data_IF_333744223547
#
_entry.id   IF_333744223547
#
_cell.length_a   1.000
_cell.length_b   1.000
_cell.length_c   1.000
_cell.angle_alpha   90.00
_cell.angle_beta   90.00
_cell.angle_gamma   90.00
#
_symmetry.space_group_name_H-M   'P 1'
#
loop_
_entity.id
_entity.type
_entity.pdbx_description
1 polymer ?
#
# COMPACT_ATOMS: atom_id res chain seq x y z
N UNK A 1 52.20 -16.30 -65.71
CA UNK A 1 50.69 -16.48 -65.34
C UNK A 1 51.10 -17.00 -63.79
N UNK A 2 50.20 -15.66 -62.70
CA UNK A 2 50.17 -16.36 -61.25
C UNK A 2 49.02 -16.91 -60.83
N UNK A 3 48.86 -17.77 -60.54
CA UNK A 3 47.99 -18.66 -59.98
C UNK A 3 47.41 -18.02 -58.71
N UNK A 4 45.80 -17.72 -58.38
CA UNK A 4 44.71 -17.07 -57.88
C UNK A 4 44.67 -18.14 -56.84
N UNK A 5 44.97 -17.63 -54.87
CA UNK A 5 44.25 -18.51 -53.99
C UNK A 5 42.55 -18.70 -54.62
N UNK A 6 42.04 -19.60 -53.78
CA UNK A 6 40.46 -19.61 -53.67
C UNK A 6 40.33 -18.81 -51.92
N UNK A 7 39.16 -18.07 -51.88
CA UNK A 7 38.85 -17.74 -50.59
C UNK A 7 37.37 -18.63 -50.02
N UNK A 8 38.03 -19.24 -48.79
CA UNK A 8 37.18 -20.00 -48.08
C UNK A 8 36.07 -18.79 -47.40
N UNK A 9 35.09 -18.99 -47.79
CA UNK A 9 34.04 -18.23 -47.05
C UNK A 9 33.41 -19.17 -45.99
N UNK A 10 33.91 -18.78 -44.23
CA UNK A 10 32.89 -19.48 -43.32
C UNK A 10 31.93 -18.95 -43.19
N UNK A 11 30.28 -19.71 -43.43
CA UNK A 11 29.29 -19.09 -42.70
C UNK A 11 29.72 -19.09 -41.29
N UNK A 12 29.27 -17.92 -40.32
CA UNK A 12 29.34 -18.25 -38.95
C UNK A 12 27.73 -18.22 -38.72
N UNK A 13 26.78 -19.37 -38.42
CA UNK A 13 25.97 -19.87 -37.94
C UNK A 13 25.18 -19.00 -36.36
N UNK A 14 24.59 -17.76 -36.66
CA UNK A 14 24.28 -17.65 -35.41
C UNK A 14 23.22 -18.71 -34.85
N UNK A 15 23.83 -18.90 -33.57
CA UNK A 15 22.96 -19.74 -32.42
C UNK A 15 22.19 -18.47 -31.66
N UNK A 16 21.04 -18.53 -32.45
CA UNK A 16 19.83 -17.85 -31.51
C UNK A 16 19.52 -18.90 -30.27
N UNK A 17 19.79 -18.46 -28.74
CA UNK A 17 19.94 -18.64 -28.27
C UNK A 17 17.86 -18.22 -27.53
N UNK A 18 16.95 -19.12 -27.88
CA UNK A 18 15.69 -18.88 -26.95
C UNK A 18 16.01 -19.56 -25.54
N UNK A 19 16.27 -18.20 -24.69
CA UNK A 19 15.76 -18.80 -23.52
C UNK A 19 14.47 -19.43 -23.32
N UNK A 20 14.32 -20.80 -23.15
CA UNK A 20 12.68 -21.33 -22.77
C UNK A 20 12.47 -20.91 -21.51
N UNK A 21 11.57 -20.15 -21.13
CA UNK A 21 10.91 -20.18 -19.86
C UNK A 21 10.54 -20.79 -19.30
N UNK A 22 11.13 -21.67 -18.03
CA UNK A 22 10.42 -22.87 -17.57
C UNK A 22 8.97 -21.94 -16.45
N UNK A 23 7.91 -22.66 -16.63
CA UNK A 23 6.59 -22.18 -16.08
C UNK A 23 7.16 -22.06 -14.33
N UNK A 24 7.02 -21.61 -13.97
CA UNK A 24 7.04 -21.51 -12.45
C UNK A 24 5.42 -22.69 -11.97
N UNK A 25 5.22 -23.69 -11.46
CA UNK A 25 4.59 -24.66 -11.22
C UNK A 25 3.70 -23.54 -9.69
N UNK A 26 2.43 -23.94 -10.21
CA UNK A 26 1.53 -22.86 -8.91
C UNK A 26 1.76 -23.34 -7.56
N UNK A 27 2.12 -21.93 -6.68
CA UNK A 27 2.77 -22.15 -5.54
C UNK A 27 1.43 -23.08 -4.56
N UNK A 28 1.39 -24.11 -3.63
CA UNK A 28 0.22 -24.93 -3.09
C UNK A 28 -0.54 -23.39 -2.13
N UNK A 29 -1.87 -23.63 -2.24
CA UNK A 29 -2.28 -22.50 -1.42
C UNK A 29 -1.58 -22.38 0.21
N UNK A 30 -0.98 -21.66 0.99
CA UNK A 30 -0.81 -21.23 2.10
C UNK A 30 -2.04 -22.47 2.97
N UNK A 31 -1.97 -22.98 4.05
CA UNK A 31 -3.16 -23.70 5.14
C UNK A 31 -4.07 -22.47 5.41
N UNK A 32 -5.72 -23.55 4.76
CA UNK A 32 -6.27 -22.44 5.72
C UNK A 32 -6.35 -22.05 6.94
N UNK A 33 -5.95 -20.75 7.36
CA UNK A 33 -6.02 -20.42 8.80
C UNK A 33 -7.45 -20.53 9.21
N UNK A 34 -8.33 -21.01 9.70
CA UNK A 34 -9.58 -21.36 9.68
C UNK A 34 -10.14 -20.02 10.86
N UNK A 35 -11.09 -19.55 9.98
CA UNK A 35 -11.92 -18.53 10.33
C UNK A 35 -11.48 -17.43 11.72
N UNK A 36 -10.24 -17.19 11.85
CA UNK A 36 -10.32 -16.40 12.99
C UNK A 36 -9.97 -14.87 12.34
N UNK A 37 -10.53 -13.76 12.97
CA UNK A 37 -10.42 -11.87 12.21
C UNK A 37 -9.30 -11.68 12.50
N UNK A 38 -8.69 -11.41 11.29
CA UNK A 38 -7.44 -10.77 11.04
C UNK A 38 -7.02 -9.51 11.71
N UNK A 39 -6.20 -8.75 11.62
CA UNK A 39 -6.30 -7.57 13.11
C UNK A 39 -4.57 -6.84 11.95
N UNK A 40 -4.50 -5.52 12.00
CA UNK A 40 -4.04 -4.86 11.59
C UNK A 40 -3.16 -4.30 12.65
N UNK A 41 -2.06 -3.92 12.60
CA UNK A 41 -0.81 -3.41 13.92
C UNK A 41 -0.29 -2.50 13.02
N UNK A 42 0.07 -1.73 14.04
CA UNK A 42 0.83 -0.41 13.25
C UNK A 42 2.29 -0.56 14.33
N UNK A 43 3.48 -0.53 13.59
CA UNK A 43 4.44 -0.22 14.30
C UNK A 43 4.93 0.79 14.02
N UNK A 44 5.50 2.05 14.45
CA UNK A 44 6.06 3.34 14.32
C UNK A 44 7.83 3.27 14.33
N UNK A 45 8.12 3.70 12.95
CA UNK A 45 9.27 3.50 12.77
C UNK A 45 9.98 4.61 12.18
N UNK A 46 11.15 4.90 12.03
CA UNK A 46 12.04 6.18 12.15
C UNK A 46 11.47 7.62 12.32
N UNK A 47 11.08 8.63 12.22
CA UNK A 47 10.90 10.27 12.12
C UNK A 47 9.07 10.00 12.48
N UNK A 48 8.78 9.61 11.02
CA UNK A 48 7.02 9.48 11.01
C UNK A 48 6.56 8.50 10.06
N UNK A 49 7.22 7.02 9.99
CA UNK A 49 6.84 6.47 9.06
C UNK A 49 6.14 5.62 10.04
N UNK A 50 5.21 4.50 9.26
CA UNK A 50 4.45 3.44 9.91
C UNK A 50 4.70 2.38 9.20
N UNK A 51 4.95 1.16 9.99
CA UNK A 51 4.67 -0.45 9.21
C UNK A 51 3.58 -0.74 9.52
N UNK A 52 3.17 -1.89 8.84
CA UNK A 52 1.67 -2.45 9.51
C UNK A 52 1.69 -4.01 9.22
N UNK A 53 1.34 -4.83 10.49
CA UNK A 53 1.24 -6.01 10.52
C UNK A 53 0.50 -6.56 10.16
N UNK A 54 -0.19 -6.79 9.15
CA UNK A 54 -1.51 -7.66 9.09
C UNK A 54 -1.17 -9.62 9.51
N UNK A 55 -2.19 -9.73 11.12
CA UNK A 55 -1.90 -11.03 11.68
C UNK A 55 -2.80 -11.67 12.07
N UNK A 56 -2.97 -12.89 12.67
CA UNK A 56 -4.66 -13.26 13.54
C UNK A 56 -4.08 -12.99 14.90
N UNK A 57 -5.18 -13.07 15.73
CA UNK A 57 -5.50 -12.97 17.02
C UNK A 57 -4.09 -13.52 17.94
N UNK A 58 -3.54 -14.75 17.83
CA UNK A 58 -2.34 -15.40 18.16
C UNK A 58 -1.20 -15.75 17.63
N UNK A 59 -0.10 -16.81 18.02
CA UNK A 59 0.72 -17.04 17.05
C UNK A 59 0.07 -17.54 15.61
N UNK A 60 1.31 -17.20 14.93
CA UNK A 60 1.19 -17.79 13.55
C UNK A 60 1.62 -16.69 12.03
N UNK A 61 1.12 -16.57 10.95
CA UNK A 61 1.35 -16.41 9.86
C UNK A 61 1.09 -14.53 10.00
N UNK A 62 2.10 -13.82 9.68
CA UNK A 62 1.58 -12.42 9.36
C UNK A 62 2.31 -11.98 7.89
N UNK A 63 1.85 -11.04 7.70
CA UNK A 63 2.37 -10.07 6.55
C UNK A 63 2.25 -8.81 6.88
N UNK A 64 3.80 -7.79 6.24
CA UNK A 64 4.20 -6.91 6.42
C UNK A 64 4.00 -6.19 5.59
N UNK A 65 3.44 -4.68 5.92
CA UNK A 65 3.55 -4.05 4.35
C UNK A 65 4.18 -2.85 4.83
N UNK A 66 5.43 -2.12 3.78
CA UNK A 66 6.11 -1.39 3.75
C UNK A 66 7.03 -1.51 4.84
N UNK A 67 7.96 -2.13 5.09
CA UNK A 67 8.99 -1.88 6.04
C UNK A 67 10.27 -1.24 5.39
N UNK A 68 10.10 -0.14 6.18
CA UNK A 68 11.18 0.82 6.32
C UNK A 68 12.27 0.80 6.85
N UNK A 69 12.53 -0.02 8.07
CA UNK A 69 13.40 -0.48 8.83
C UNK A 69 12.91 -2.08 9.19
N UNK A 70 13.73 -2.91 9.63
CA UNK A 70 13.38 -3.95 9.90
C UNK A 70 13.80 -4.41 11.14
N UNK A 71 14.66 -4.01 12.17
CA UNK A 71 14.76 -4.22 13.76
C UNK A 71 13.30 -4.34 14.17
N UNK A 72 12.78 -2.85 14.35
CA UNK A 72 11.66 -2.70 15.06
C UNK A 72 10.70 -4.34 14.69
N UNK A 73 10.09 -4.31 13.81
CA UNK A 73 9.67 -5.36 13.16
C UNK A 73 9.81 -6.76 13.56
N UNK A 74 11.11 -7.30 12.72
CA UNK A 74 11.67 -8.67 13.60
C UNK A 74 11.15 -8.68 15.33
N UNK A 75 11.20 -7.56 15.71
CA UNK A 75 10.95 -7.96 17.57
C UNK A 75 9.88 -7.78 18.02
N UNK A 76 9.22 -7.35 16.85
CA UNK A 76 7.43 -6.90 17.07
C UNK A 76 7.03 -8.48 16.79
N UNK A 77 7.56 -9.15 15.67
CA UNK A 77 6.92 -10.06 15.43
C UNK A 77 7.22 -11.25 16.26
N UNK A 78 8.85 -11.50 16.62
CA UNK A 78 9.29 -12.36 17.43
C UNK A 78 8.31 -12.64 18.80
N UNK A 79 8.55 -11.20 19.59
CA UNK A 79 7.64 -11.41 20.89
C UNK A 79 6.29 -11.84 20.59
N UNK A 80 5.87 -12.02 19.37
CA UNK A 80 4.46 -12.32 19.19
C UNK A 80 4.54 -13.72 18.82
N UNK A 81 5.35 -14.53 18.30
CA UNK A 81 5.44 -15.87 18.12
C UNK A 81 4.83 -16.12 16.25
N UNK A 82 4.89 -14.49 16.03
CA UNK A 82 4.45 -14.45 14.28
C UNK A 82 5.60 -14.52 13.59
N UNK A 83 5.17 -15.42 12.41
CA UNK A 83 6.14 -15.44 11.35
C UNK A 83 5.44 -15.29 9.83
N UNK A 84 6.84 -14.57 9.72
CA UNK A 84 6.37 -13.18 8.34
C UNK A 84 6.54 -14.13 7.25
N UNK A 85 5.26 -13.93 6.37
CA UNK A 85 5.10 -14.85 5.07
C UNK A 85 5.15 -14.58 4.41
N UNK A 86 4.86 -12.78 4.01
CA UNK A 86 4.82 -12.24 2.91
C UNK A 86 5.26 -10.51 3.44
N UNK A 87 5.63 -9.92 2.78
CA UNK A 87 6.32 -8.25 2.82
C UNK A 87 5.00 -7.68 1.11
N UNK A 88 4.47 -7.11 1.67
CA UNK A 88 3.64 -5.72 0.50
C UNK A 88 4.23 -4.82 0.54
N UNK A 89 4.67 -4.07 -0.85
CA UNK A 89 5.50 -2.93 -1.21
C UNK A 89 4.23 -2.39 -2.05
N UNK A 90 4.01 -0.96 -1.61
CA UNK A 90 3.11 0.10 -1.90
C UNK A 90 3.95 0.90 -3.36
N UNK A 91 5.24 1.11 -3.37
CA UNK A 91 6.42 1.54 -3.90
C UNK A 91 7.52 1.46 -3.66
N UNK A 92 8.58 1.91 -4.33
CA UNK A 92 10.10 1.78 -4.33
C UNK A 92 11.03 2.91 -3.46
N UNK A 93 10.19 3.37 -2.60
CA UNK A 93 11.14 4.91 -1.98
C UNK A 93 12.28 3.82 -1.03
N UNK A 94 12.89 4.24 -0.53
CA UNK A 94 13.81 3.85 0.19
C UNK A 94 13.14 3.68 2.00
N UNK A 95 12.09 4.45 2.13
CA UNK A 95 11.50 4.72 3.65
C UNK A 95 10.20 3.65 3.04
N UNK A 96 10.16 2.69 2.35
CA UNK A 96 9.03 1.33 2.32
C UNK A 96 9.40 0.40 1.77
N UNK A 97 11.07 0.05 1.72
CA UNK A 97 11.65 -1.36 0.92
C UNK A 97 12.84 -1.14 1.90
N UNK A 98 13.29 -0.12 2.63
CA UNK A 98 14.75 -0.56 3.15
C UNK A 98 14.86 -1.83 4.23
N UNK A 99 13.91 -2.21 5.27
CA UNK A 99 13.75 -3.37 5.77
C UNK A 99 13.74 -4.57 5.09
N UNK A 100 13.56 -4.64 3.83
CA UNK A 100 13.21 -5.99 3.45
C UNK A 100 14.54 -6.81 3.21
N UNK A 101 15.96 -6.33 3.18
CA UNK A 101 16.77 -7.76 2.98
C UNK A 101 17.33 -8.69 4.16
N UNK A 102 16.76 -7.22 5.34
CA UNK A 102 17.24 -8.12 6.50
C UNK A 102 16.27 -8.70 7.36
N UNK A 103 14.90 -8.85 7.07
CA UNK A 103 13.56 -9.70 6.82
C UNK A 103 13.58 -10.77 6.24
N UNK A 104 14.24 -10.58 4.95
CA UNK A 104 14.54 -12.22 4.11
C UNK A 104 15.83 -12.63 4.51
N UNK A 105 16.91 -11.96 5.43
CA UNK A 105 17.83 -12.84 6.34
C UNK A 105 16.74 -13.48 7.29
N UNK A 106 15.73 -13.35 8.19
CA UNK A 106 15.45 -13.74 8.73
C UNK A 106 14.89 -15.05 8.64
N UNK A 107 13.17 -14.26 7.74
CA UNK A 107 12.25 -15.01 6.77
C UNK A 107 12.63 -15.28 5.11
N UNK A 108 13.78 -15.98 5.35
CA UNK A 108 13.85 -16.47 3.59
C UNK A 108 12.78 -17.03 2.60
N UNK A 109 11.69 -17.32 2.91
CA UNK A 109 10.83 -17.98 2.49
C UNK A 109 9.61 -17.06 2.24
N UNK A 110 9.66 -15.80 2.46
CA UNK A 110 8.41 -15.25 3.25
C UNK A 110 8.69 -14.18 1.46
N UNK A 111 7.55 -14.12 0.87
CA UNK A 111 7.34 -13.83 0.03
C UNK A 111 7.25 -12.52 0.10
N UNK A 112 7.75 -11.54 -1.37
CA UNK A 112 8.16 -9.90 -1.49
C UNK A 112 7.04 -9.97 -2.87
N UNK A 113 5.65 -9.03 -2.56
CA UNK A 113 5.16 -8.79 -3.29
C UNK A 113 5.14 -7.33 -3.56
N UNK A 114 5.20 -6.75 -4.99
CA UNK A 114 4.81 -5.81 -5.54
C UNK A 114 4.21 -5.13 -6.70
N UNK A 115 4.26 -3.94 -7.13
CA UNK A 115 4.38 -3.50 -8.63
C UNK A 115 5.20 -4.14 -9.44
N UNK A 116 4.98 -5.45 -10.58
CA UNK A 116 5.77 -5.32 -11.56
C UNK A 116 6.46 -4.51 -12.67
N UNK A 117 5.53 -3.56 -12.64
CA UNK A 117 6.42 -2.58 -13.50
C UNK A 117 7.45 -1.72 -12.96
N UNK A 118 8.10 -1.98 -11.17
CA UNK A 118 9.26 -1.27 -10.22
C UNK A 118 10.01 -2.49 -10.05
N UNK A 119 9.73 -3.48 -11.01
CA UNK A 119 10.73 -4.97 -10.34
C UNK A 119 12.07 -4.54 -10.54
N UNK A 120 12.47 -3.55 -11.23
CA UNK A 120 14.22 -3.20 -11.44
C UNK A 120 14.39 -2.16 -10.37
N UNK A 121 13.60 -1.48 -9.28
CA UNK A 121 13.50 -0.58 -8.10
C UNK A 121 13.23 -1.22 -6.78
N UNK A 122 12.44 -2.46 -6.68
CA UNK A 122 11.92 -3.42 -5.81
C UNK A 122 12.57 -5.01 -6.04
N UNK A 123 13.78 -4.92 -5.60
CA UNK A 123 14.97 -6.12 -6.59
C UNK A 123 15.00 -7.60 -5.77
N UNK A 124 14.21 -7.12 -4.79
CA UNK A 124 13.84 -8.77 -3.86
C UNK A 124 12.52 -9.43 -3.76
N UNK A 125 11.87 -8.82 -5.52
CA UNK A 125 10.52 -9.12 -5.28
C UNK A 125 10.41 -10.67 -6.15
N UNK A 126 9.63 -11.20 -5.38
CA UNK A 126 9.48 -12.68 -5.87
C UNK A 126 8.10 -12.69 -6.62
N UNK A 127 7.31 -11.57 -6.28
CA UNK A 127 5.50 -11.98 -6.68
C UNK A 127 5.54 -10.37 -7.44
N UNK A 128 5.39 -10.36 -9.10
CA UNK A 128 4.79 -9.33 -9.15
C UNK A 128 3.42 -9.18 -9.58
N UNK A 129 2.46 -8.19 -9.35
CA UNK A 129 1.53 -7.80 -9.12
C UNK A 129 1.00 -6.36 -10.28
N UNK A 130 -0.16 -6.09 -10.39
CA UNK A 130 -0.72 -4.92 -10.91
C UNK A 130 -2.52 -4.61 -10.47
N UNK A 131 -2.23 -3.14 -10.95
CA UNK A 131 -3.46 -3.16 -10.80
C UNK A 131 -4.54 -3.88 -11.52
N UNK A 132 -5.70 -4.28 -10.63
CA UNK A 132 -6.88 -5.27 -10.97
C UNK A 132 -6.47 -6.66 -10.59
N UNK A 133 -5.41 -6.70 -10.50
CA UNK A 133 -5.12 -8.51 -9.92
C UNK A 133 -5.64 -8.96 -8.55
N UNK A 134 -6.04 -9.77 -8.14
CA UNK A 134 -6.75 -10.16 -7.10
C UNK A 134 -5.99 -11.38 -6.22
N UNK A 135 -5.58 -11.61 -5.02
CA UNK A 135 -5.11 -12.94 -4.44
C UNK A 135 -5.80 -12.73 -2.79
N UNK A 136 -5.54 -14.03 -2.65
CA UNK A 136 -5.58 -14.31 -1.13
C UNK A 136 -4.31 -14.42 0.07
N UNK A 137 -4.46 -13.46 1.32
CA UNK A 137 -3.62 -13.29 1.73
C UNK A 137 -3.84 -13.52 3.45
N UNK A 138 -3.48 -14.73 4.29
CA UNK A 138 -3.93 -14.93 5.88
C UNK A 138 -5.64 -15.37 5.29
N UNK A 139 -6.04 -16.03 4.11
CA UNK A 139 -7.67 -16.54 3.58
C UNK A 139 -8.26 -14.77 3.42
N UNK A 140 -7.70 -13.66 3.47
CA UNK A 140 -8.58 -12.55 2.67
C UNK A 140 -8.30 -11.93 1.47
N UNK A 141 -9.11 -11.91 0.89
CA UNK A 141 -9.18 -11.25 -0.35
C UNK A 141 -8.10 -10.07 -0.32
N UNK A 142 -7.58 -10.04 -1.65
CA UNK A 142 -6.71 -8.51 -1.40
C UNK A 142 -6.54 -8.30 -2.77
N UNK A 143 -7.34 -7.31 -3.43
CA UNK A 143 -7.52 -6.50 -4.57
C UNK A 143 -6.33 -5.43 -4.59
N UNK A 144 -5.55 -5.53 -5.97
CA UNK A 144 -4.58 -4.69 -6.19
C UNK A 144 -5.27 -3.60 -6.69
N UNK A 145 -4.68 -2.19 -6.32
CA UNK A 145 -5.38 -1.12 -7.12
C UNK A 145 -4.02 0.05 -7.48
N UNK A 146 -4.03 -0.05 -9.12
CA UNK A 146 -2.94 1.02 -9.48
C UNK A 146 -3.05 2.81 -9.10
N UNK A 147 -2.63 3.20 -8.33
CA UNK A 147 -2.62 4.70 -8.02
C UNK A 147 -1.19 5.34 -8.11
N UNK A 148 -1.14 5.67 -9.58
CA UNK A 148 0.10 6.45 -9.93
C UNK A 148 -0.51 7.96 -9.32
N UNK A 149 0.97 8.30 -9.16
CA UNK A 149 0.87 9.90 -8.58
C UNK A 149 2.40 10.42 -7.66
N UNK A 150 2.32 10.03 -6.77
CA UNK A 150 3.21 9.90 -6.54
C UNK A 150 4.67 9.44 -6.62
N UNK A 151 4.51 8.06 -7.18
CA UNK A 151 5.14 7.51 -8.00
C UNK A 151 4.26 7.20 -8.98
N UNK A 152 5.21 6.64 -10.52
CA UNK A 152 4.55 6.06 -11.70
C UNK A 152 4.38 4.68 -11.50
N UNK A 153 4.28 4.04 -10.59
CA UNK A 153 4.10 2.42 -10.46
C UNK A 153 3.70 2.27 -8.92
N UNK A 154 2.88 2.87 -8.25
CA UNK A 154 2.38 2.88 -6.90
C UNK A 154 1.19 2.32 -7.37
N UNK A 155 1.11 1.24 -6.24
CA UNK A 155 -0.17 0.33 -5.65
C UNK A 155 -0.36 0.65 -4.13
N UNK A 156 -2.08 0.41 -4.38
CA UNK A 156 -2.57 0.41 -2.92
C UNK A 156 -3.03 -1.21 -2.57
N UNK A 157 -3.24 -1.99 -2.13
CA UNK A 157 -3.53 -3.09 -1.48
C UNK A 157 -5.19 -2.82 -0.80
N UNK A 158 -6.07 -3.17 -1.00
CA UNK A 158 -7.63 -3.07 -0.55
C UNK A 158 -7.89 -4.49 -0.14
N UNK A 159 -8.20 -4.70 0.95
CA UNK A 159 -8.96 -5.72 1.91
C UNK A 159 -9.70 -5.52 1.91
N UNK A 160 -10.97 -6.10 1.53
CA UNK A 160 -12.67 -5.75 1.49
C UNK A 160 -13.34 -6.55 3.07
N UNK A 161 -13.94 -5.93 3.18
CA UNK A 161 -14.65 -5.68 4.41
C UNK A 161 -15.32 -7.82 4.58
N UNK A 162 -14.61 -8.12 5.80
CA UNK A 162 -14.53 -9.46 6.18
C UNK A 162 -15.86 -9.76 7.05
N UNK A 163 -16.31 -10.36 7.03
CA UNK A 163 -17.46 -11.61 7.51
C UNK A 163 -18.82 -11.95 7.19
N UNK A 164 -19.75 -12.85 7.68
CA UNK A 164 -20.77 -13.09 6.69
C UNK A 164 -20.97 -12.23 6.11
N UNK A 165 -21.02 -11.90 4.92
CA UNK A 165 -21.86 -10.85 3.45
C UNK A 165 -23.24 -11.61 3.46
N UNK A 166 -24.26 -10.95 3.46
CA UNK A 166 -25.46 -10.90 2.75
C UNK A 166 -25.36 -11.26 1.41
N UNK A 167 -26.31 -12.06 0.82
CA UNK A 167 -26.30 -12.10 -0.49
C UNK A 167 -27.16 -11.51 -0.99
N UNK A 168 -26.71 -10.24 -1.83
CA UNK A 168 -27.89 -9.73 -2.82
C UNK A 168 -29.77 -10.70 -2.94
N UNK A 169 -30.68 -9.91 -2.01
CA UNK A 169 -31.65 -10.15 -2.01
C UNK A 169 -32.10 -11.68 -1.27
N UNK A 170 -30.95 -12.10 -0.16
CA UNK A 170 -31.47 -12.94 0.84
C UNK A 170 -32.63 -12.02 2.07
N UNK A 171 -34.37 -11.91 1.99
CA UNK A 171 -34.59 -11.97 3.12
C UNK A 171 -34.02 -12.83 4.69
N UNK A 172 -33.75 -12.09 5.60
CA UNK A 172 -33.90 -12.65 6.98
C UNK A 172 -33.12 -11.71 7.83
N UNK A 173 -32.99 -12.15 9.45
CA UNK A 173 -32.21 -10.87 10.53
C UNK A 173 -31.16 -11.27 9.63
N UNK A 174 -29.59 -9.96 9.82
CA UNK A 174 -28.56 -9.98 9.34
C UNK A 174 -27.90 -10.94 10.59
N UNK A 175 -26.52 -11.24 9.22
CA UNK A 175 -26.10 -13.06 9.88
C UNK A 175 -24.96 -12.04 11.22
N UNK A 176 -24.99 -13.25 12.16
CA UNK A 176 -24.74 -12.87 13.47
C UNK A 176 -23.06 -13.28 13.16
N UNK A 177 -22.41 -12.65 13.59
CA UNK A 177 -20.95 -12.44 13.44
C UNK A 177 -20.12 -10.68 13.32
N UNK A 178 -19.39 -10.72 13.70
CA UNK A 178 -18.04 -9.36 13.72
C UNK A 178 -17.91 -9.57 12.48
N UNK A 179 -18.47 -8.52 11.62
CA UNK A 179 -18.26 -7.79 10.67
C UNK A 179 -16.75 -7.02 10.81
N UNK A 180 -15.94 -7.38 10.03
CA UNK A 180 -14.45 -6.13 9.96
C UNK A 180 -14.67 -5.16 8.79
N UNK A 181 -14.61 -4.07 9.22
CA UNK A 181 -14.38 -3.30 8.06
C UNK A 181 -13.34 -3.29 6.96
N UNK A 182 -13.18 -3.16 5.78
CA UNK A 182 -12.28 -3.27 4.81
C UNK A 182 -11.00 -2.31 5.28
N UNK A 183 -9.99 -2.69 4.85
CA UNK A 183 -8.39 -2.17 5.03
C UNK A 183 -7.85 -1.58 3.61
N UNK A 184 -7.67 -0.36 3.73
CA UNK A 184 -6.70 0.08 2.28
C UNK A 184 -5.19 0.68 3.18
N UNK A 185 -4.25 0.43 2.42
CA UNK A 185 -3.19 0.06 2.48
C UNK A 185 -2.43 0.79 1.53
N UNK A 186 -2.48 2.26 1.40
CA UNK A 186 -2.34 3.24 0.36
C UNK A 186 -0.89 4.04 0.13
N UNK A 187 0.08 3.29 0.87
CA UNK A 187 1.52 4.11 0.82
C UNK A 187 1.05 5.55 0.83
N UNK A 188 1.92 5.79 0.30
CA UNK A 188 1.90 7.46 -0.18
C UNK A 188 1.17 7.89 -1.53
N UNK A 189 0.23 7.58 -1.32
CA UNK A 189 -0.77 7.92 -2.44
C UNK A 189 -1.94 8.95 -1.14
N UNK A 190 -2.52 8.56 -0.50
CA UNK A 190 -3.51 9.53 0.22
C UNK A 190 -3.43 9.38 1.90
N UNK A 191 -2.76 10.62 2.60
CA UNK A 191 -2.84 10.28 3.76
C UNK A 191 -4.06 10.98 4.29
N UNK A 192 -3.68 11.03 5.74
CA UNK A 192 -5.01 11.58 6.48
C UNK A 192 -5.10 12.68 6.38
N UNK A 193 -6.21 13.45 5.95
CA UNK A 193 -6.11 14.76 5.51
C UNK A 193 -5.49 15.59 4.69
N UNK A 194 -4.88 14.46 3.80
CA UNK A 194 -3.46 14.98 2.74
C UNK A 194 -3.68 14.04 1.50
N UNK A 195 -2.60 14.18 0.44
CA UNK A 195 -2.08 13.25 -0.60
C UNK A 195 -0.61 13.45 -0.66
N UNK A 196 -0.20 12.50 -0.95
CA UNK A 196 1.51 12.15 -1.36
C UNK A 196 1.51 13.25 -2.65
N UNK A 197 3.16 14.04 -2.54
CA UNK A 197 3.28 14.70 -3.49
C UNK A 197 3.86 13.87 -4.84
N UNK A 198 3.61 14.73 -5.81
CA UNK A 198 3.83 14.26 -7.26
C UNK A 198 5.40 14.14 -7.67
N UNK A 199 6.00 13.29 -7.50
CA UNK A 199 7.54 13.22 -8.07
C UNK A 199 7.52 12.79 -9.07
N UNK A 200 6.82 12.09 -9.42
CA UNK A 200 6.79 11.01 -11.12
C UNK A 200 5.52 11.27 -11.87
N UNK A 201 4.52 11.50 -11.21
CA UNK A 201 3.21 11.49 -11.79
C UNK A 201 2.20 12.65 -12.00
N UNK A 202 1.45 12.79 -12.52
CA UNK A 202 0.24 13.91 -12.73
C UNK A 202 -0.39 14.66 -11.95
N UNK A 203 -0.98 15.99 -11.50
CA UNK A 203 -2.78 15.87 -10.95
C UNK A 203 -3.33 15.13 -11.36
N UNK A 204 -3.99 15.09 -12.73
CA UNK A 204 -4.90 13.86 -13.62
C UNK A 204 -4.47 12.95 -12.82
N UNK A 205 -3.68 12.23 -12.53
CA UNK A 205 -3.01 10.54 -12.29
C UNK A 205 -3.27 10.53 -10.62
N UNK A 206 -2.83 11.32 -9.93
CA UNK A 206 -3.40 11.11 -8.76
C UNK A 206 -4.95 11.71 -8.04
N UNK A 207 -5.51 12.61 -9.30
CA UNK A 207 -6.95 12.62 -9.08
C UNK A 207 -7.52 11.76 -8.99
N UNK A 208 -7.47 10.76 -10.14
CA UNK A 208 -7.73 9.53 -10.85
C UNK A 208 -7.81 8.41 -9.23
N UNK A 209 -6.40 8.24 -8.78
CA UNK A 209 -5.85 7.66 -8.17
C UNK A 209 -6.74 8.15 -6.71
N UNK A 210 -6.70 8.94 -6.65
CA UNK A 210 -8.01 9.66 -4.81
C UNK A 210 -8.95 9.02 -5.38
N UNK A 211 -9.78 9.24 -6.63
CA UNK A 211 -11.20 8.94 -6.72
C UNK A 211 -11.66 7.49 -6.93
N UNK A 212 -10.09 6.65 -6.77
CA UNK A 212 -10.79 5.04 -6.70
C UNK A 212 -10.46 4.92 -5.06
N UNK A 213 -9.69 5.58 -4.45
CA UNK A 213 -10.34 5.55 -2.90
C UNK A 213 -11.66 5.75 -2.42
N UNK A 214 -12.01 7.15 -2.96
CA UNK A 214 -12.84 8.20 -2.78
C UNK A 214 -14.81 7.13 -3.42
N UNK A 215 -14.54 5.26 -3.56
CA UNK A 215 -15.69 5.03 -4.12
C UNK A 215 -15.34 3.88 -3.40
N UNK A 216 -14.51 3.50 -2.05
CA UNK A 216 -14.54 2.15 -1.59
C UNK A 216 -15.77 2.83 -0.08
N UNK A 217 -16.03 1.60 0.57
CA UNK A 217 -16.86 2.12 1.74
C UNK A 217 -16.57 3.11 2.61
N UNK A 218 -17.17 3.87 3.01
CA UNK A 218 -17.16 4.67 4.20
C UNK A 218 -16.22 4.25 5.29
N UNK A 219 -16.91 2.95 5.58
CA UNK A 219 -15.87 2.68 7.06
C UNK A 219 -14.40 2.11 6.53
N UNK A 220 -14.07 1.87 5.17
CA UNK A 220 -12.72 1.53 4.66
C UNK A 220 -11.78 2.02 5.95
N UNK A 221 -10.92 1.28 6.73
CA UNK A 221 -10.15 2.06 7.43
C UNK A 221 -8.71 2.13 6.88
N UNK A 222 -8.06 3.27 6.73
CA UNK A 222 -7.40 4.11 5.90
C UNK A 222 -5.49 4.33 6.39
N UNK A 223 -4.68 2.93 5.58
CA UNK A 223 -3.52 2.76 6.46
C UNK A 223 -2.62 3.68 5.55
N UNK A 224 -2.66 4.48 6.03
CA UNK A 224 -1.18 5.62 5.08
C UNK A 224 -0.18 5.47 6.05
N UNK A 225 1.31 5.40 5.20
CA UNK A 225 2.41 5.04 5.67
C UNK A 225 3.11 6.20 6.91
N UNK A 226 2.73 7.43 6.65
CA UNK A 226 3.06 8.58 7.46
C UNK A 226 2.26 9.14 8.17
N UNK A 227 2.63 10.20 9.84
CA UNK A 227 1.97 10.55 10.59
C UNK A 227 2.06 11.90 10.05
N UNK A 228 1.44 12.17 9.09
CA UNK A 228 1.17 14.18 8.87
C UNK A 228 0.04 14.47 8.83
N UNK A 229 -1.01 14.19 9.57
CA UNK A 229 -2.49 14.16 10.05
C UNK A 229 -2.32 15.72 10.83
N UNK A 230 -2.13 16.14 11.18
CA UNK A 230 -1.80 16.89 12.27
C UNK A 230 -1.26 18.34 11.46
N UNK A 231 -0.47 17.86 10.48
CA UNK A 231 -0.05 19.22 9.55
C UNK A 231 -0.51 19.22 7.99
N UNK A 232 -1.06 18.45 7.86
CA UNK A 232 -2.41 18.47 6.95
C UNK A 232 -3.24 18.90 7.14
N UNK A 233 -4.39 18.71 8.27
CA UNK A 233 -5.47 18.84 8.71
C UNK A 233 -4.96 20.89 9.36
N UNK A 234 -3.92 20.99 9.85
CA UNK A 234 -3.15 22.74 9.72
C UNK A 234 -3.43 23.74 8.39
N UNK A 235 -3.03 23.16 7.64
CA UNK A 235 -3.03 23.46 6.16
C UNK A 235 -4.56 23.77 5.48
N UNK A 236 -5.31 22.61 5.70
CA UNK A 236 -6.66 22.54 5.37
C UNK A 236 -7.51 23.60 6.21
N UNK A 237 -7.22 23.66 7.50
CA UNK A 237 -8.07 24.80 7.99
C UNK A 237 -7.03 26.24 7.67
N UNK A 238 -6.59 26.22 7.05
CA UNK A 238 -5.58 27.58 6.79
C UNK A 238 -6.52 27.78 5.13
N UNK A 239 -6.54 26.99 4.74
CA UNK A 239 -7.30 27.01 3.63
C UNK A 239 -8.90 26.98 3.31
N UNK A 240 -9.66 26.44 4.39
CA UNK A 240 -10.71 26.55 4.36
C UNK A 240 -11.12 26.86 5.85
N UNK A 241 -11.14 28.24 6.20
CA UNK A 241 -11.18 27.89 7.72
C UNK A 241 -12.33 28.10 8.27
N UNK A 242 -13.42 28.20 7.67
CA UNK A 242 -15.34 28.16 8.13
C UNK A 242 -15.52 26.25 7.95
N UNK A 243 -14.94 25.77 7.80
CA UNK A 243 -14.74 24.76 7.44
C UNK A 243 -15.41 23.68 9.09
N UNK A 244 -16.06 23.41 9.48
CA UNK A 244 -15.86 23.09 11.11
C UNK A 244 -15.63 21.94 11.49
N UNK A 245 -15.72 20.83 10.34
CA UNK A 245 -15.57 19.75 10.06
C UNK A 245 -13.89 19.43 10.27
N UNK A 246 -13.09 20.24 9.22
CA UNK A 246 -11.92 20.35 9.51
C UNK A 246 -11.25 21.08 10.40
N UNK A 247 -11.82 21.72 11.34
CA UNK A 247 -11.72 22.48 12.34
C UNK A 247 -11.54 21.76 13.85
N UNK A 248 -12.60 20.86 13.82
CA UNK A 248 -12.66 19.72 14.73
C UNK A 248 -11.71 18.78 14.85
N UNK A 249 -11.90 18.39 14.01
CA UNK A 249 -11.12 17.08 12.92
C UNK A 249 -9.51 17.48 13.95
N UNK A 250 -9.11 19.03 13.33
CA UNK A 250 -7.58 19.28 13.99
C UNK A 250 -6.98 19.31 15.59
N UNK A 251 -8.43 19.60 16.02
CA UNK A 251 -8.31 19.40 17.57
C UNK A 251 -7.97 17.99 17.76
N UNK A 252 -9.01 17.26 17.69
CA UNK A 252 -9.13 15.86 17.66
C UNK A 252 -7.29 15.25 17.69
N UNK A 253 -7.35 15.51 16.41
CA UNK A 253 -5.50 15.34 16.16
C UNK A 253 -4.72 15.77 16.83
N UNK A 254 -4.60 16.81 17.40
CA UNK A 254 -3.71 17.87 18.05
C UNK A 254 -3.74 16.91 19.53
N UNK A 255 -4.56 16.61 20.09
CA UNK A 255 -5.13 15.82 21.83
C UNK A 255 -4.41 14.90 21.71
N UNK A 256 -4.85 13.76 20.76
CA UNK A 256 -4.20 12.33 20.14
C UNK A 256 -2.49 12.67 20.24
N UNK A 257 -1.99 13.73 19.29
CA UNK A 257 -0.65 13.93 19.32
C UNK A 257 -0.17 14.12 20.33
N UNK A 258 -0.76 14.96 21.02
CA UNK A 258 0.07 15.67 22.35
C UNK A 258 -0.03 14.58 23.11
N UNK A 259 -0.59 13.70 23.40
CA UNK A 259 -0.96 12.42 24.08
C UNK A 259 -0.37 11.10 23.68
N UNK A 260 0.64 11.32 22.76
CA UNK A 260 1.54 10.51 22.00
C UNK A 260 1.25 9.13 20.96
N UNK A 261 -0.45 9.46 20.96
CA UNK A 261 -1.44 8.33 20.21
C UNK A 261 -1.08 8.52 18.47
N UNK A 262 -0.81 7.35 17.74
CA UNK A 262 -1.14 7.94 16.68
C UNK A 262 -2.58 7.97 16.10
N UNK A 263 -2.84 8.43 14.58
CA UNK A 263 -4.08 9.18 14.06
C UNK A 263 -4.15 8.20 13.28
N UNK A 264 -3.48 7.31 13.00
CA UNK A 264 -3.71 6.00 11.78
C UNK A 264 -4.26 5.05 12.59
N UNK A 265 -5.74 4.19 12.29
CA UNK A 265 -5.82 4.65 10.85
C UNK A 265 -7.24 5.49 11.08
N UNK A 266 -6.92 5.97 9.20
CA UNK A 266 -8.13 6.98 8.68
C UNK A 266 -9.40 6.12 8.56
N UNK A 267 -10.19 6.80 8.23
CA UNK A 267 -11.56 6.13 7.21
C UNK A 267 -12.35 7.05 6.00
N UNK A 268 -12.48 6.26 5.15
CA UNK A 268 -12.65 6.67 3.74
C UNK A 268 -13.79 8.16 3.89
N UNK A 269 -14.98 7.93 4.94
CA UNK A 269 -16.04 8.36 4.91
C UNK A 269 -15.34 9.96 5.79
N UNK A 270 -14.47 9.75 6.54
CA UNK A 270 -13.87 10.61 7.32
C UNK A 270 -12.64 11.80 6.59
N UNK A 271 -12.16 10.75 5.80
CA UNK A 271 -11.47 11.68 4.44
C UNK A 271 -12.25 12.17 3.27
N UNK A 272 -13.00 11.61 3.26
CA UNK A 272 -14.25 12.14 2.34
C UNK A 272 -14.98 13.78 3.03
N UNK A 273 -14.95 13.95 4.14
CA UNK A 273 -15.69 14.95 4.51
C UNK A 273 -14.42 16.62 5.04
N UNK A 274 -13.06 15.51 5.07
CA UNK A 274 -12.40 16.50 5.72
C UNK A 274 -11.00 16.35 5.34
N UNK A 275 -10.73 15.99 3.60
CA UNK A 275 -9.24 16.02 2.91
C UNK A 275 -9.49 16.62 1.87
N UNK A 276 -8.76 18.24 1.59
CA UNK A 276 -9.72 18.82 0.83
C UNK A 276 -9.02 18.15 -0.47
N UNK A 277 -8.09 17.20 -0.41
CA UNK A 277 -7.28 16.27 -1.97
C UNK A 277 -8.65 15.41 -2.75
N UNK A 278 -8.97 15.12 -1.55
CA UNK A 278 -10.40 13.79 -2.00
C UNK A 278 -11.60 14.88 -2.67
N UNK A 279 -11.79 16.09 -1.90
CA UNK A 279 -12.79 16.83 -2.02
C UNK A 279 -12.61 17.86 -3.60
N UNK A 280 -11.18 17.52 -3.96
CA UNK A 280 -10.74 18.11 -5.33
C UNK A 280 -12.02 18.02 -6.22
N UNK A 281 -12.60 18.58 -7.23
CA UNK A 281 -13.75 18.41 -7.96
C UNK A 281 -13.20 18.13 -9.63
N UNK A 282 -11.65 18.23 -9.47
CA UNK A 282 -10.96 17.96 -10.70
C UNK A 282 -9.66 18.23 -10.85
N UNK A 283 -8.80 17.88 -11.40
CA UNK A 283 -7.34 17.87 -11.89
C UNK A 283 -6.69 18.80 -11.20
N UNK A 284 -7.39 20.00 -11.97
CA UNK A 284 -6.24 21.75 -11.76
C UNK A 284 -7.06 22.06 -10.55
N UNK A 285 -8.14 21.59 -10.18
CA UNK A 285 -8.36 22.19 -8.65
C UNK A 285 -7.43 21.16 -7.62
N UNK A 286 -6.76 20.36 -7.81
CA UNK A 286 -6.36 19.28 -7.20
C UNK A 286 -4.69 19.67 -7.59
N UNK A 287 -4.26 20.17 -8.64
CA UNK A 287 -2.80 20.99 -8.56
C UNK A 287 -2.89 21.60 -7.96
N UNK A 288 -3.61 23.31 -7.77
CA UNK A 288 -4.05 24.33 -7.04
C UNK A 288 -3.74 23.62 -5.66
N UNK A 289 -4.45 23.22 -5.10
CA UNK A 289 -4.46 22.79 -3.26
C UNK A 289 -2.65 21.86 -3.34
N UNK A 290 -2.21 21.11 -3.94
CA UNK A 290 -0.50 20.32 -3.62
C UNK A 290 0.07 21.72 -3.96
N UNK A 291 0.09 22.53 -5.11
CA UNK A 291 0.84 23.79 -5.04
C UNK A 291 0.82 24.75 -3.59
N UNK A 292 -0.07 24.68 -3.18
CA UNK A 292 -0.44 25.91 -1.79
C UNK A 292 -0.02 24.45 -0.56
N UNK A 293 -0.59 23.34 -0.68
CA UNK A 293 0.11 22.62 0.28
C UNK A 293 1.64 22.40 0.56
N UNK A 294 2.74 22.34 -0.53
CA UNK A 294 4.00 22.42 -0.99
C UNK A 294 4.76 23.71 -0.58
N UNK A 295 4.20 24.83 -0.75
CA UNK A 295 4.86 26.71 -0.24
C UNK A 295 4.30 26.72 1.17
N UNK A 296 3.42 25.83 1.87
CA UNK A 296 3.20 26.17 3.14
C UNK A 296 4.04 25.85 4.41
N UNK A 297 4.61 26.87 4.81
CA UNK A 297 5.25 26.76 6.06
C UNK A 297 4.72 26.28 7.62
N UNK A 298 3.47 26.49 7.87
CA UNK A 298 3.07 26.27 9.18
C UNK A 298 2.63 27.87 9.60
#
# INVERSE_FOLDING_TARGET
>A
MPIRPATCRRGAARLSSMKASIPTPPLAPPPAVGGAATQVSLIPVLRDNYVFVLHGPGPGPAVVVDPAVAEPVITWLEERGLELVAILHTHHHSDHIGGTPELLRRWPEAEVIASGADLERIPLQTRSVAGGDRFTLLGRSVDVLAVPGHTRHHIAYSLPAWGPTRTAGAEGPEPAGPTAAGELFCGDTLFAGGCGRLFEGTPEQMHASLRQFAALPEDTRVWCAHEYTATNLAWAASVEPADPAIGTRLEAVREARAAGHPTIPSRIGLELRTNLFLRAADPAALAVLRSSRNDWKG
#
